data_IF_300902984987
#
_entry.id   IF_300902984987
#
_cell.length_a   1.000
_cell.length_b   1.000
_cell.length_c   1.000
_cell.angle_alpha   90.00
_cell.angle_beta   90.00
_cell.angle_gamma   90.00
#
_symmetry.space_group_name_H-M   'P 1'
#
loop_
_entity.id
_entity.type
_entity.pdbx_description
1 polymer ?
#
# COMPACT_ATOMS: atom_id res chain seq x y z
N UNK A 1 -11.45 -14.36 -39.54
CA UNK A 1 -11.72 -13.43 -38.36
C UNK A 1 -12.59 -14.13 -37.43
N UNK A 2 -12.27 -14.31 -35.69
CA UNK A 2 -12.80 -14.34 -35.02
C UNK A 2 -11.97 -14.68 -33.26
N UNK A 3 -10.73 -12.96 -32.91
CA UNK A 3 -10.44 -13.01 -31.91
C UNK A 3 -10.97 -13.84 -30.57
N UNK A 4 -10.19 -13.88 -29.56
CA UNK A 4 -10.84 -14.71 -28.42
C UNK A 4 -11.24 -13.88 -27.17
N UNK A 5 -12.23 -13.89 -27.01
CA UNK A 5 -12.42 -12.78 -25.23
C UNK A 5 -11.21 -12.81 -24.59
N UNK A 6 -10.69 -11.52 -23.96
CA UNK A 6 -9.98 -11.57 -23.02
C UNK A 6 -10.16 -11.88 -22.09
N UNK A 7 -9.92 -13.07 -21.09
CA UNK A 7 -10.10 -13.77 -20.37
C UNK A 7 -9.80 -12.39 -18.65
N UNK A 8 -11.12 -12.16 -18.03
CA UNK A 8 -10.77 -11.03 -17.14
C UNK A 8 -10.32 -12.04 -15.79
N UNK A 9 -9.27 -11.12 -15.13
CA UNK A 9 -8.50 -11.59 -14.20
C UNK A 9 -9.63 -11.37 -12.37
N UNK A 10 -10.12 -12.01 -12.40
CA UNK A 10 -10.75 -12.63 -10.93
C UNK A 10 -9.79 -12.24 -9.73
N UNK A 11 -9.96 -11.09 -8.95
CA UNK A 11 -9.27 -10.73 -8.23
C UNK A 11 -9.27 -11.54 -7.11
N UNK A 12 -8.17 -12.39 -6.61
CA UNK A 12 -8.33 -13.12 -5.19
C UNK A 12 -8.21 -12.61 -3.92
N UNK A 13 -9.45 -12.49 -3.58
CA UNK A 13 -9.85 -11.76 -1.91
C UNK A 13 -8.11 -12.20 -1.17
N UNK A 14 -7.06 -11.37 -0.89
CA UNK A 14 -5.84 -11.26 0.43
C UNK A 14 -6.99 -11.14 1.78
N UNK A 15 -7.53 -11.84 2.19
CA UNK A 15 -7.79 -11.70 3.87
C UNK A 15 -6.64 -11.04 4.04
N UNK A 16 -6.68 -10.32 4.76
CA UNK A 16 -6.10 -9.03 5.66
C UNK A 16 -5.25 -9.87 6.74
N UNK A 17 -3.78 -9.74 6.90
CA UNK A 17 -3.00 -10.67 8.01
C UNK A 17 -3.18 -9.67 9.12
N UNK A 18 -3.29 -10.79 10.17
CA UNK A 18 -3.00 -10.30 11.80
C UNK A 18 -2.45 -8.78 11.49
N UNK A 19 -2.62 -7.76 12.06
CA UNK A 19 -1.35 -6.47 12.07
C UNK A 19 -0.83 -6.77 13.90
N UNK A 20 0.99 -7.11 13.43
CA UNK A 20 1.52 -6.93 15.09
C UNK A 20 1.33 -6.00 15.76
N UNK A 21 1.09 -4.14 15.20
CA UNK A 21 0.57 -3.33 16.18
C UNK A 21 -0.78 -2.71 15.79
N UNK A 22 -1.42 -2.50 17.12
CA UNK A 22 -2.54 -2.38 17.42
C UNK A 22 -2.53 -0.32 16.63
N UNK A 23 -3.55 0.02 15.50
CA UNK A 23 -3.71 1.79 15.23
C UNK A 23 -4.09 1.92 15.86
N UNK A 24 -3.55 2.89 16.55
CA UNK A 24 -3.91 4.23 17.43
C UNK A 24 -4.78 4.96 16.63
N UNK A 25 -6.10 4.90 16.23
CA UNK A 25 -6.94 6.01 15.87
C UNK A 25 -7.61 4.98 14.17
N UNK A 26 -8.13 4.80 13.61
CA UNK A 26 -8.98 4.52 12.54
C UNK A 26 -8.85 5.59 11.57
N UNK A 27 -8.44 6.44 11.81
CA UNK A 27 -8.23 7.42 10.66
C UNK A 27 -7.36 7.80 10.17
N UNK A 28 -6.01 7.97 10.88
CA UNK A 28 -4.75 8.31 10.74
C UNK A 28 -3.52 7.21 9.73
N UNK A 29 -2.72 7.71 8.95
CA UNK A 29 -1.74 7.63 8.06
C UNK A 29 -0.60 6.99 9.24
N UNK A 30 0.20 6.13 8.62
CA UNK A 30 0.81 5.16 9.76
C UNK A 30 2.33 5.23 8.56
N UNK A 31 2.43 6.56 8.08
CA UNK A 31 3.72 6.16 7.42
C UNK A 31 5.01 6.77 8.18
N UNK A 32 5.53 6.10 8.40
CA UNK A 32 7.04 6.62 9.24
C UNK A 32 8.07 7.97 8.43
N UNK A 33 8.00 8.86 9.09
CA UNK A 33 8.64 9.75 8.76
C UNK A 33 10.24 9.91 9.58
N UNK A 34 11.41 9.60 9.05
CA UNK A 34 12.21 9.91 9.73
C UNK A 34 13.26 8.66 9.88
N UNK A 35 14.43 8.89 10.34
CA UNK A 35 14.85 7.55 10.70
C UNK A 35 14.80 7.28 12.03
N UNK A 36 14.44 5.36 12.69
CA UNK A 36 14.06 5.25 13.92
C UNK A 36 15.31 5.44 14.46
N UNK A 37 15.19 5.79 15.70
CA UNK A 37 16.34 6.35 16.54
C UNK A 37 16.29 7.66 16.59
N UNK A 38 16.07 8.71 15.81
CA UNK A 38 15.89 10.06 15.87
C UNK A 38 14.79 10.71 16.43
N UNK A 39 15.02 11.61 17.62
CA UNK A 39 14.27 12.39 18.16
C UNK A 39 12.80 13.30 17.06
N UNK A 40 13.10 12.91 15.70
CA UNK A 40 12.19 13.22 14.98
C UNK A 40 11.16 12.42 14.06
N UNK A 41 11.44 11.04 14.84
CA UNK A 41 10.80 10.17 14.19
C UNK A 41 9.36 10.54 14.47
N UNK A 42 8.19 10.24 13.22
CA UNK A 42 6.98 10.81 13.81
C UNK A 42 6.52 9.85 12.81
N UNK A 43 4.95 9.82 12.68
CA UNK A 43 3.90 9.18 12.13
C UNK A 43 3.16 10.14 11.25
N UNK A 44 3.05 10.25 10.13
CA UNK A 44 1.82 10.70 9.06
C UNK A 44 0.53 11.01 10.04
N UNK A 45 0.47 11.95 9.84
CA UNK A 45 -1.36 12.39 10.87
C UNK A 45 -2.51 12.70 9.88
N UNK A 46 -1.47 12.47 8.81
CA UNK A 46 -2.94 12.90 7.77
C UNK A 46 -4.12 12.02 7.15
N UNK A 47 -4.96 11.92 6.94
CA UNK A 47 -6.29 10.92 7.24
C UNK A 47 -5.89 9.59 6.34
N UNK A 48 -5.93 8.83 6.85
CA UNK A 48 -5.82 7.56 5.73
C UNK A 48 -7.11 6.95 5.20
N UNK A 49 -6.91 6.42 4.18
CA UNK A 49 -7.60 6.28 2.99
C UNK A 49 -8.56 5.00 3.64
N UNK A 50 -10.31 4.79 3.31
CA UNK A 50 -11.34 3.96 3.72
C UNK A 50 -10.54 2.38 2.74
N UNK A 51 -10.10 1.35 3.59
CA UNK A 51 -9.74 -0.32 3.46
C UNK A 51 -7.93 0.20 3.25
N UNK A 52 -7.41 1.19 3.46
CA UNK A 52 -5.54 1.52 3.44
C UNK A 52 -5.38 2.19 4.52
N UNK A 53 -3.75 1.80 5.46
CA UNK A 53 -3.41 2.17 6.08
C UNK A 53 -2.47 3.18 6.12
N UNK A 54 -2.62 4.47 4.97
CA UNK A 54 -2.09 5.24 4.40
C UNK A 54 -2.80 6.43 3.94
N UNK A 55 -2.40 7.33 3.79
CA UNK A 55 -3.33 8.47 3.22
C UNK A 55 -2.95 8.24 1.56
N UNK A 56 -3.49 9.04 0.88
CA UNK A 56 -3.15 9.19 -0.93
C UNK A 56 -2.16 9.44 -1.26
N UNK A 57 -1.15 10.03 -0.76
CA UNK A 57 0.36 10.36 -1.18
C UNK A 57 1.05 8.96 -0.49
N UNK A 58 1.03 8.95 0.71
CA UNK A 58 2.07 7.60 1.06
C UNK A 58 1.07 6.27 0.71
N UNK A 59 -0.02 6.29 0.35
CA UNK A 59 -0.69 4.70 -0.70
C UNK A 59 0.01 4.95 -1.61
N UNK A 60 -0.06 5.79 -2.80
CA UNK A 60 0.72 5.88 -3.93
C UNK A 60 2.50 4.98 -3.54
N UNK A 61 3.27 5.57 -2.86
CA UNK A 61 4.63 5.06 -2.49
C UNK A 61 4.72 3.41 -2.02
N UNK A 62 3.58 3.14 -1.14
CA UNK A 62 3.41 2.12 -0.39
C UNK A 62 3.34 1.34 -1.47
N UNK A 63 2.25 1.13 -2.73
CA UNK A 63 1.36 0.21 -3.55
C UNK A 63 1.41 0.92 -4.69
N UNK A 64 3.00 1.29 -4.91
CA UNK A 64 3.30 1.27 -6.56
C UNK A 64 3.45 0.12 -6.86
N UNK A 65 2.36 -0.40 -8.10
CA UNK A 65 1.98 -1.64 -8.46
C UNK A 65 3.40 -2.08 -8.89
N UNK A 66 3.92 -3.15 -9.26
CA UNK A 66 5.07 -4.01 -9.90
C UNK A 66 4.87 -4.60 -11.36
N UNK A 67 4.36 -2.55 -12.36
CA UNK A 67 4.87 -2.73 -13.27
C UNK A 67 5.94 -2.76 -13.86
N UNK A 68 6.20 -4.34 -14.52
CA UNK A 68 7.52 -4.38 -14.99
C UNK A 68 8.48 -4.48 -14.05
N UNK A 69 8.76 -5.23 -13.25
CA UNK A 69 10.36 -5.96 -12.84
C UNK A 69 10.75 -6.97 -13.71
N UNK A 70 10.48 -7.15 -15.48
CA UNK A 70 11.18 -7.89 -16.11
C UNK A 70 12.07 -7.35 -16.83
N UNK A 71 12.21 -5.96 -17.15
CA UNK A 71 13.19 -5.45 -18.36
C UNK A 71 13.85 -4.52 -17.76
N UNK A 72 14.58 -5.14 -16.46
CA UNK A 72 15.97 -4.66 -15.76
C UNK A 72 16.57 -5.40 -15.30
N UNK A 73 16.65 -6.90 -15.31
CA UNK A 73 17.32 -7.91 -15.18
C UNK A 73 17.41 -8.97 -16.20
N UNK A 74 17.74 -8.36 -17.38
CA UNK A 74 18.71 -8.75 -18.69
C UNK A 74 20.15 -8.12 -18.83
#
# INVERSE_FOLDING_TARGET
>A
TAAPPAAVPVARPVAAAPRPFPRVGGKSCCWPIGEPGTSSFTFCTAEAMVAKPYCPEHAAIAYVKVRDRREDAA
#
